data_IF_133192428828
#
_entry.id   IF_133192428828
#
_cell.length_a   1.000
_cell.length_b   1.000
_cell.length_c   1.000
_cell.angle_alpha   90.00
_cell.angle_beta   90.00
_cell.angle_gamma   90.00
#
_symmetry.space_group_name_H-M   'P 1'
#
loop_
_entity.id
_entity.type
_entity.pdbx_description
1 polymer ?
#
# COMPACT_ATOMS: atom_id res chain seq x y z
N UNK A 1 -48.98 -56.89 -13.74
CA UNK A 1 -47.38 -57.10 -13.17
C UNK A 1 -46.36 -56.35 -14.42
N UNK A 2 -45.23 -55.34 -14.62
CA UNK A 2 -43.85 -55.00 -14.95
C UNK A 2 -43.55 -53.68 -15.18
N UNK A 3 -43.10 -53.19 -14.09
CA UNK A 3 -42.78 -51.71 -13.81
C UNK A 3 -41.38 -51.62 -15.37
N UNK A 4 -41.87 -50.31 -16.19
CA UNK A 4 -40.74 -49.99 -16.83
C UNK A 4 -39.97 -48.76 -16.15
N UNK A 5 -39.16 -48.66 -15.43
CA UNK A 5 -38.26 -47.35 -14.81
C UNK A 5 -37.60 -46.83 -15.73
N UNK A 6 -37.86 -45.82 -15.94
CA UNK A 6 -37.55 -43.80 -16.54
C UNK A 6 -36.47 -44.07 -15.90
N UNK A 7 -34.65 -43.94 -16.91
CA UNK A 7 -33.91 -43.79 -16.48
C UNK A 7 -33.41 -42.16 -17.05
N UNK A 8 -33.39 -41.23 -16.54
CA UNK A 8 -33.26 -40.02 -16.68
C UNK A 8 -31.55 -39.84 -16.52
N UNK A 9 -30.94 -40.13 -17.17
CA UNK A 9 -29.14 -39.71 -17.11
C UNK A 9 -29.30 -37.89 -17.00
N UNK A 10 -28.63 -37.23 -15.65
CA UNK A 10 -28.81 -35.96 -15.70
C UNK A 10 -27.33 -35.60 -15.76
N UNK A 11 -26.86 -35.27 -16.57
CA UNK A 11 -25.41 -35.02 -16.99
C UNK A 11 -25.38 -33.09 -16.54
N UNK A 12 -24.90 -33.27 -15.29
CA UNK A 12 -24.69 -31.89 -14.64
C UNK A 12 -22.96 -31.54 -15.02
N UNK A 13 -23.04 -30.60 -15.63
CA UNK A 13 -22.13 -29.96 -15.95
C UNK A 13 -21.32 -28.61 -14.61
N UNK A 14 -20.52 -29.48 -14.04
CA UNK A 14 -19.65 -28.97 -12.57
C UNK A 14 -18.95 -27.65 -13.54
N UNK A 15 -19.53 -26.20 -13.88
CA UNK A 15 -18.63 -25.11 -13.76
C UNK A 15 -17.57 -24.71 -12.73
N UNK A 16 -16.71 -25.18 -12.55
CA UNK A 16 -15.52 -24.79 -11.68
C UNK A 16 -15.70 -22.72 -11.79
N UNK A 17 -16.28 -22.62 -11.00
CA UNK A 17 -15.66 -21.23 -10.15
C UNK A 17 -14.33 -21.04 -9.85
N UNK A 18 -13.17 -20.76 -11.07
CA UNK A 18 -12.05 -20.19 -10.53
C UNK A 18 -12.15 -18.87 -9.41
N UNK A 19 -12.38 -19.07 -7.73
CA UNK A 19 -12.14 -18.02 -7.21
C UNK A 19 -11.20 -17.28 -7.23
N UNK A 20 -11.07 -16.13 -7.60
CA UNK A 20 -9.79 -14.77 -8.15
C UNK A 20 -9.70 -14.14 -6.58
N UNK A 21 -8.41 -15.34 -5.84
CA UNK A 21 -8.00 -14.38 -4.76
C UNK A 21 -7.24 -12.95 -4.92
N UNK A 22 -8.23 -12.36 -4.30
CA UNK A 22 -8.29 -10.83 -5.03
C UNK A 22 -6.74 -10.67 -3.69
N UNK A 23 -5.23 -11.44 -3.69
CA UNK A 23 -4.49 -10.83 -2.96
C UNK A 23 -4.54 -9.38 -2.58
N UNK A 24 -5.03 -9.37 -1.41
CA UNK A 24 -5.12 -8.15 -0.24
C UNK A 24 -3.21 -8.30 -0.05
N UNK A 25 -1.83 -7.21 -0.48
CA UNK A 25 -1.18 -6.82 -0.68
C UNK A 25 -0.88 -6.15 0.92
N UNK A 26 -0.88 -6.92 1.57
CA UNK A 26 -0.62 -7.16 3.45
C UNK A 26 0.50 -7.00 3.25
N UNK A 27 1.52 -6.57 2.51
CA UNK A 27 2.83 -6.58 2.46
C UNK A 27 3.31 -5.59 3.93
N UNK A 28 3.48 -6.75 4.79
CA UNK A 28 4.44 -6.99 5.98
C UNK A 28 5.92 -6.47 5.60
N UNK A 29 6.24 -4.77 5.72
CA UNK A 29 7.48 -4.64 5.68
C UNK A 29 8.37 -4.76 6.45
N UNK A 30 8.54 -6.71 6.55
CA UNK A 30 9.46 -6.83 7.30
C UNK A 30 10.75 -6.44 6.58
N UNK A 31 11.96 -5.34 7.11
CA UNK A 31 12.97 -5.08 6.47
C UNK A 31 14.02 -6.60 6.59
N UNK A 32 13.74 -7.60 6.12
CA UNK A 32 15.10 -8.37 5.97
C UNK A 32 16.41 -7.93 5.50
N UNK A 33 17.52 -8.15 6.68
CA UNK A 33 18.61 -7.48 5.71
C UNK A 33 19.42 -7.23 4.65
N UNK A 34 18.64 -8.33 3.64
CA UNK A 34 18.90 -8.66 2.62
C UNK A 34 18.20 -8.36 1.21
N UNK A 35 17.14 -7.30 1.69
CA UNK A 35 16.35 -6.32 1.00
C UNK A 35 16.33 -4.82 1.22
N UNK A 36 17.66 -4.19 1.99
CA UNK A 36 18.29 -2.94 1.64
C UNK A 36 19.15 -2.55 0.64
N UNK A 37 19.00 -1.33 0.15
CA UNK A 37 19.67 -0.50 -0.88
C UNK A 37 21.39 -0.65 0.00
N UNK A 38 21.95 0.13 -0.77
CA UNK A 38 23.03 0.55 -0.24
C UNK A 38 23.41 1.92 0.53
N UNK A 39 22.16 2.43 0.36
CA UNK A 39 21.91 3.61 1.11
C UNK A 39 20.72 3.42 2.14
N UNK A 40 20.42 2.42 2.59
CA UNK A 40 19.75 1.61 3.55
C UNK A 40 18.32 1.66 3.58
N UNK A 41 18.02 2.15 2.12
CA UNK A 41 16.11 1.85 1.72
C UNK A 41 15.88 0.16 1.67
N UNK A 42 14.75 -0.05 1.76
CA UNK A 42 14.26 -1.05 1.77
C UNK A 42 13.65 -0.88 -0.35
N UNK A 43 13.36 -2.16 -0.79
CA UNK A 43 13.00 -2.14 -1.99
C UNK A 43 11.39 -1.13 -2.08
N UNK A 44 11.06 -1.00 -3.47
CA UNK A 44 10.25 -0.01 -3.59
C UNK A 44 9.27 -1.28 -3.75
N UNK A 45 7.91 -0.15 -3.35
CA UNK A 45 6.45 -1.22 -3.06
C UNK A 45 5.43 -0.09 -3.56
N UNK A 46 4.33 -0.97 -4.15
CA UNK A 46 2.84 -0.02 -4.63
C UNK A 46 1.96 0.22 -3.24
N UNK A 47 1.77 1.22 -3.69
CA UNK A 47 0.29 1.28 -2.74
C UNK A 47 -0.55 0.44 -2.92
N UNK A 48 -1.66 0.51 -1.82
CA UNK A 48 -2.42 -0.29 -1.49
C UNK A 48 -3.82 -0.05 -2.74
N UNK A 49 -3.92 1.57 -2.87
CA UNK A 49 -5.55 1.88 -3.86
C UNK A 49 -3.97 2.77 -5.18
N UNK A 50 -3.57 3.10 -5.16
CA UNK A 50 -3.17 3.86 -6.16
C UNK A 50 -1.64 3.32 -7.05
N UNK A 51 -1.72 2.38 -7.78
CA UNK A 51 -0.92 0.85 -8.39
C UNK A 51 0.02 2.12 -9.43
N UNK A 52 -0.23 3.67 -9.57
CA UNK A 52 1.09 4.63 -9.77
C UNK A 52 1.75 5.49 -9.04
N UNK A 53 1.72 5.10 -7.83
CA UNK A 53 2.55 5.86 -6.39
C UNK A 53 3.00 4.51 -5.58
N UNK A 54 4.26 4.33 -5.81
CA UNK A 54 5.14 3.64 -4.73
C UNK A 54 5.62 4.48 -3.90
N UNK A 55 6.09 3.54 -2.62
CA UNK A 55 6.77 4.58 -1.77
C UNK A 55 8.08 3.36 -1.24
N UNK A 56 9.44 3.69 -0.53
CA UNK A 56 9.89 2.80 -0.52
C UNK A 56 10.22 3.52 1.65
N UNK A 57 10.86 2.80 2.07
CA UNK A 57 11.38 3.34 3.62
C UNK A 57 12.38 2.60 4.22
N UNK A 58 13.51 3.53 4.59
CA UNK A 58 14.81 3.73 5.52
C UNK A 58 14.20 3.74 7.39
N UNK A 59 15.28 2.37 7.51
CA UNK A 59 14.96 2.51 9.29
C UNK A 59 16.22 3.43 9.30
N UNK A 60 16.35 4.36 10.65
CA UNK A 60 17.42 5.18 10.83
C UNK A 60 17.00 5.09 12.44
N UNK A 61 17.78 4.47 13.25
CA UNK A 61 18.21 4.57 14.26
C UNK A 61 18.48 5.49 15.15
N UNK A 62 18.05 6.10 16.17
CA UNK A 62 18.33 7.38 16.61
C UNK A 62 19.52 7.11 18.07
N UNK A 63 20.61 8.18 18.21
CA UNK A 63 21.71 7.84 19.24
C UNK A 63 21.05 8.01 20.17
N UNK A 64 19.76 9.32 20.17
CA UNK A 64 19.32 10.08 21.44
C UNK A 64 17.84 9.69 21.44
N UNK A 65 17.30 8.92 20.96
CA UNK A 65 15.67 8.44 21.50
C UNK A 65 15.81 6.64 21.52
N UNK A 66 14.89 6.20 22.25
CA UNK A 66 14.55 4.78 21.91
C UNK A 66 13.37 4.53 20.91
N UNK A 67 12.91 5.79 20.47
CA UNK A 67 12.31 5.55 19.48
C UNK A 67 13.16 5.42 17.82
N UNK A 68 12.46 4.67 16.98
CA UNK A 68 13.07 4.38 15.24
C UNK A 68 12.77 5.51 14.95
N UNK A 69 13.46 6.15 14.05
CA UNK A 69 13.10 7.23 13.02
C UNK A 69 13.25 6.23 11.79
N UNK A 70 11.52 6.56 10.79
CA UNK A 70 11.07 6.04 9.83
C UNK A 70 11.45 6.86 8.61
N UNK A 71 11.96 6.79 7.75
CA UNK A 71 11.94 7.70 6.57
C UNK A 71 11.03 6.88 5.68
N UNK A 72 10.38 7.71 4.71
CA UNK A 72 9.52 7.26 4.17
C UNK A 72 9.64 7.97 2.55
N UNK A 73 9.85 7.67 1.43
CA UNK A 73 10.13 8.14 0.05
C UNK A 73 8.87 7.83 -1.00
N UNK A 74 8.44 8.59 -1.80
CA UNK A 74 7.45 8.60 -2.65
C UNK A 74 7.75 8.47 -4.06
N UNK A 75 7.58 8.18 -4.82
CA UNK A 75 7.47 7.87 -6.18
C UNK A 75 5.91 7.83 -7.30
N UNK A 76 6.12 8.86 -7.91
CA UNK A 76 4.55 8.68 -8.79
C UNK A 76 5.16 8.44 -10.25
N UNK A 77 4.54 7.26 -10.55
CA UNK A 77 4.36 6.57 -12.30
C UNK A 77 3.53 7.47 -12.60
N UNK A 78 2.90 8.08 -12.17
CA UNK A 78 1.37 8.67 -13.25
C UNK A 78 2.23 10.37 -14.07
N UNK A 79 1.25 10.23 -15.10
CA UNK A 79 1.28 11.25 -16.08
C UNK A 79 1.14 12.29 -15.60
N UNK A 80 0.77 12.58 -14.37
CA UNK A 80 -0.12 13.62 -13.78
C UNK A 80 0.77 14.29 -12.34
N UNK A 81 0.81 15.56 -11.90
CA UNK A 81 1.25 15.77 -10.66
C UNK A 81 0.35 15.13 -9.84
N UNK A 82 0.51 14.35 -8.66
CA UNK A 82 -0.13 14.65 -7.45
C UNK A 82 -0.23 15.34 -6.54
N UNK A 83 -1.29 15.51 -5.79
CA UNK A 83 -1.47 15.99 -4.04
C UNK A 83 -1.82 14.56 -3.28
N UNK A 84 -1.17 14.72 -2.28
CA UNK A 84 -1.93 13.19 -1.55
C UNK A 84 -1.88 13.32 0.05
N UNK A 85 -2.06 12.79 0.77
CA UNK A 85 -2.20 12.65 2.05
C UNK A 85 -1.44 10.98 2.28
N UNK A 86 -1.02 11.28 3.92
CA UNK A 86 -0.31 10.15 4.28
C UNK A 86 -0.08 9.93 5.52
N UNK A 87 0.09 8.72 6.00
CA UNK A 87 0.37 8.26 7.37
C UNK A 87 1.62 7.34 7.97
N UNK A 88 2.40 7.41 8.13
CA UNK A 88 3.37 6.29 8.79
C UNK A 88 3.09 6.11 10.20
N UNK A 89 2.50 4.74 10.61
CA UNK A 89 2.04 3.82 11.55
C UNK A 89 2.91 2.95 11.86
N UNK A 90 2.80 2.32 13.03
CA UNK A 90 3.60 0.99 13.42
C UNK A 90 2.21 0.01 12.75
N UNK A 91 2.69 -0.95 12.47
CA UNK A 91 2.08 -2.00 11.50
C UNK A 91 1.34 -2.69 12.00
N UNK A 92 1.51 -2.91 14.01
CA UNK A 92 0.24 -3.19 14.43
C UNK A 92 -1.28 -2.07 14.36
N UNK A 93 -1.19 -0.69 13.86
CA UNK A 93 -2.00 -0.38 13.63
C UNK A 93 -2.44 0.01 12.29
N UNK A 94 -2.52 -1.11 11.27
CA UNK A 94 -2.78 -1.04 9.81
C UNK A 94 -4.20 -1.29 10.16
N UNK A 95 -4.71 -1.91 10.50
CA UNK A 95 -6.54 -2.10 10.47
C UNK A 95 -7.27 -0.60 10.84
N UNK A 96 -6.88 -0.44 11.80
CA UNK A 96 -7.30 0.88 12.25
C UNK A 96 -7.30 2.22 11.16
N UNK A 97 -5.91 1.89 10.88
CA UNK A 97 -5.60 3.42 9.99
C UNK A 97 -6.61 3.42 8.48
N UNK A 98 -6.89 1.90 7.69
CA UNK A 98 -7.13 1.54 6.83
C UNK A 98 -8.89 1.81 7.04
N UNK A 99 -9.31 1.70 8.21
CA UNK A 99 -10.67 1.31 8.80
C UNK A 99 -10.88 3.32 8.96
N UNK A 100 -10.20 4.16 9.64
CA UNK A 100 -10.50 5.45 10.18
C UNK A 100 -10.08 6.07 8.93
N UNK A 101 -9.11 6.08 7.97
CA UNK A 101 -8.38 7.43 6.80
C UNK A 101 -8.06 8.34 7.16
N UNK A 102 -7.60 8.16 8.50
CA UNK A 102 -6.95 9.48 8.81
C UNK A 102 -5.45 9.81 8.67
N UNK A 103 -5.67 11.10 7.96
CA UNK A 103 -4.14 11.28 7.75
C UNK A 103 -3.62 12.60 8.21
N UNK A 104 -2.40 13.03 8.06
CA UNK A 104 -2.13 14.38 9.03
C UNK A 104 -1.16 14.83 8.02
N UNK A 105 -0.43 14.23 7.56
CA UNK A 105 0.82 14.47 6.56
C UNK A 105 0.64 14.78 4.94
N UNK A 106 0.86 16.05 4.10
CA UNK A 106 0.37 15.59 3.03
C UNK A 106 2.22 16.55 2.22
N UNK A 107 1.76 15.86 1.07
CA UNK A 107 2.32 15.86 0.02
C UNK A 107 2.44 16.17 -1.05
N UNK A 108 2.76 16.66 -1.93
CA UNK A 108 2.77 16.49 -3.87
C UNK A 108 3.68 15.84 -4.27
N UNK A 109 3.84 15.20 -5.64
CA UNK A 109 4.71 15.15 -6.40
C UNK A 109 4.44 15.05 -7.93
N UNK A 110 5.43 15.30 -8.25
CA UNK A 110 5.18 15.90 -9.88
C UNK A 110 5.02 14.33 -10.66
N UNK A 111 4.36 14.48 -11.73
CA UNK A 111 4.66 13.31 -12.71
C UNK A 111 5.68 12.41 -13.14
N UNK A 112 5.89 11.50 -12.85
CA UNK A 112 6.60 10.50 -13.68
C UNK A 112 8.55 10.85 -12.47
N UNK A 113 8.37 11.33 -11.75
CA UNK A 113 9.36 11.65 -10.52
C UNK A 113 9.63 10.37 -9.27
N UNK A 114 10.73 10.69 -8.66
CA UNK A 114 10.89 10.50 -7.18
C UNK A 114 10.92 11.46 -6.29
N UNK A 115 10.23 11.26 -5.55
CA UNK A 115 10.89 12.49 -4.31
C UNK A 115 12.15 12.36 -3.98
N UNK A 116 12.51 13.97 -3.63
CA UNK A 116 14.01 14.32 -3.48
C UNK A 116 14.32 13.95 -2.11
N UNK A 117 13.27 14.55 -1.32
CA UNK A 117 13.22 14.48 -0.02
C UNK A 117 12.54 13.26 0.08
N UNK A 118 12.77 13.01 2.01
CA UNK A 118 11.93 12.01 2.73
C UNK A 118 10.84 12.78 3.50
N UNK A 119 10.24 12.00 4.55
CA UNK A 119 9.50 12.50 4.97
C UNK A 119 9.62 11.08 6.27
N UNK A 120 9.41 11.73 7.60
CA UNK A 120 10.18 10.98 8.88
C UNK A 120 8.90 11.24 9.91
N UNK A 121 8.87 9.66 10.63
CA UNK A 121 8.26 9.49 12.15
C UNK A 121 8.68 8.59 12.23
N UNK A 122 9.39 9.08 14.30
CA UNK A 122 9.62 8.41 15.19
C UNK A 122 8.60 7.61 15.94
N UNK A 123 9.04 6.12 16.10
CA UNK A 123 8.33 5.35 16.15
C UNK A 123 8.79 4.04 17.28
N UNK A 124 7.84 3.83 18.15
CA UNK A 124 8.26 2.42 19.33
C UNK A 124 8.84 1.54 18.78
N UNK A 125 8.16 1.07 17.21
CA UNK A 125 8.51 -0.37 16.62
C UNK A 125 9.42 0.00 15.75
N UNK A 126 10.42 -0.64 15.74
CA UNK A 126 11.52 -0.54 15.05
C UNK A 126 11.73 -1.79 13.86
N UNK A 127 11.01 -2.64 13.48
CA UNK A 127 11.11 -3.75 12.82
C UNK A 127 10.55 -4.06 11.70
N UNK A 128 9.28 -2.94 12.13
CA UNK A 128 8.20 -3.22 10.86
C UNK A 128 7.28 -1.84 10.76
N UNK A 129 6.81 -1.13 9.83
CA UNK A 129 6.57 0.19 9.57
C UNK A 129 5.34 0.23 8.58
N UNK A 130 4.11 0.39 8.62
CA UNK A 130 2.81 0.98 7.41
C UNK A 130 2.50 2.00 7.17
N UNK A 131 2.82 2.57 5.91
CA UNK A 131 2.60 3.38 5.52
C UNK A 131 1.35 3.47 4.65
N UNK A 132 0.10 4.57 5.33
CA UNK A 132 -0.88 4.74 4.66
C UNK A 132 -1.16 6.04 3.91
N UNK A 133 -1.18 5.75 2.22
CA UNK A 133 -1.91 6.44 1.55
C UNK A 133 -3.23 6.96 1.21
N UNK A 134 -3.82 8.14 1.73
CA UNK A 134 -5.04 8.26 1.17
C UNK A 134 -5.36 9.58 0.37
N UNK A 135 -6.53 10.08 -0.12
CA UNK A 135 -6.69 11.37 -0.70
C UNK A 135 -5.72 11.77 -1.53
N UNK A 136 -5.88 10.79 -2.97
CA UNK A 136 -4.94 11.51 -3.88
C UNK A 136 -5.78 12.50 -4.92
N UNK A 137 -5.32 13.20 -5.10
CA UNK A 137 -5.54 14.28 -6.85
C UNK A 137 -4.63 14.64 -7.78
N UNK A 138 -5.45 14.47 -8.84
CA UNK A 138 -4.43 14.32 -9.97
C UNK A 138 -4.30 15.69 -10.49
N UNK A 139 -3.87 16.97 -9.76
CA UNK A 139 -3.78 17.85 -11.32
C UNK A 139 -2.64 19.20 -10.66
N UNK A 140 -2.09 19.88 -11.74
CA UNK A 140 -1.22 20.69 -11.05
C UNK A 140 -1.16 21.35 -10.06
N UNK A 141 -2.26 21.52 -9.36
CA UNK A 141 -3.06 22.82 -8.53
C UNK A 141 -3.61 22.45 -7.40
N UNK A 142 -4.03 21.06 -7.29
CA UNK A 142 -4.71 20.38 -6.53
C UNK A 142 -6.09 21.27 -6.02
N UNK A 143 -6.59 21.36 -7.22
CA UNK A 143 -8.03 22.24 -6.93
C UNK A 143 -8.94 20.94 -6.72
N UNK A 144 -8.65 19.84 -7.64
CA UNK A 144 -9.97 18.83 -8.13
C UNK A 144 -10.12 18.14 -6.61
N UNK A 145 -11.10 17.08 -7.02
CA UNK A 145 -11.37 16.21 -6.02
C UNK A 145 -10.46 15.55 -5.98
N UNK A 146 -11.15 14.42 -4.50
CA UNK A 146 -10.11 12.91 -4.72
C UNK A 146 -10.41 11.88 -5.27
N UNK A 147 -9.82 11.32 -5.47
CA UNK A 147 -9.96 10.17 -7.00
C UNK A 147 -10.11 8.65 -6.06
N UNK A 148 -11.11 8.55 -6.83
CA UNK A 148 -11.04 6.60 -6.28
C UNK A 148 -10.07 6.20 -6.22
N UNK A 149 -9.68 4.92 -5.92
CA UNK A 149 -8.38 3.84 -6.03
C UNK A 149 -9.03 3.48 -7.32
N UNK A 150 -7.86 3.02 -8.16
CA UNK A 150 -7.69 2.59 -9.34
C UNK A 150 -7.13 0.80 -9.59
#
# INVERSE_FOLDING_TARGET
MKFIALLFIGLITMTSFTTSNKINSVVKLELPEGNVDQNGWGSWKTTDCFRGLDFRVKRKKSSYSTKTEWLVQFRNRYNNKIYFNFEIVPYSQRSAIRKSQRTTNRTDLNANTTERNSHYRYLEESNTVYVHVNRVRFNKDGSQPYSNCD
#
